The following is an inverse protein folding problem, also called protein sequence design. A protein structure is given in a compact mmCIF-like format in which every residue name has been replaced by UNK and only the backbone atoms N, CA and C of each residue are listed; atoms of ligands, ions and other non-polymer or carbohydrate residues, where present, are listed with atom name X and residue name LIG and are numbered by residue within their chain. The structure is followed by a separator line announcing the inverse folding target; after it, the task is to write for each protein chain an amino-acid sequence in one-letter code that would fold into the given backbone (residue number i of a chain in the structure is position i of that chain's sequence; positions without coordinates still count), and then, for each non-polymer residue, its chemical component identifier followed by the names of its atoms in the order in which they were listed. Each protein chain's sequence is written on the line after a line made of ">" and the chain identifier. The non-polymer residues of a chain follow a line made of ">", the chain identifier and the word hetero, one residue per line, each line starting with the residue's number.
data_IF_906837777296
#
_entry.id   IF_906837777296
#
_cell.length_a   1.000
_cell.length_b   1.000
_cell.length_c   1.000
_cell.angle_alpha   90.00
_cell.angle_beta   90.00
_cell.angle_gamma   90.00
#
_symmetry.space_group_name_H-M   'P 1'
#
loop_
_entity.id
_entity.type
_entity.pdbx_description
1 polymer ?
#
# COMPACT_ATOMS: atom_id res chain seq x y z
N UNK A 1 6.89 12.68 19.64
CA UNK A 1 6.11 11.08 19.46
C UNK A 1 7.01 10.44 20.32
N UNK A 2 5.84 9.17 21.43
CA UNK A 2 6.19 8.39 21.69
C UNK A 2 5.72 7.03 20.96
N UNK A 3 6.29 6.31 20.14
CA UNK A 3 5.65 5.27 20.02
C UNK A 3 6.16 4.27 20.22
N UNK A 4 5.81 2.70 20.15
CA UNK A 4 6.44 1.48 21.10
C UNK A 4 6.99 0.91 19.98
N UNK A 5 7.36 1.03 18.84
CA UNK A 5 7.73 0.49 17.55
C UNK A 5 8.14 1.92 16.39
N UNK A 6 8.88 1.26 15.77
CA UNK A 6 9.25 1.71 14.53
C UNK A 6 9.71 0.40 13.78
N UNK A 7 9.34 0.68 12.57
CA UNK A 7 9.92 -0.46 11.77
C UNK A 7 10.64 -0.12 11.00
N UNK A 8 11.47 -0.80 9.93
CA UNK A 8 12.46 -0.26 8.64
C UNK A 8 11.88 -1.92 8.15
N UNK A 9 11.08 -2.19 6.60
CA UNK A 9 11.65 -3.19 5.52
C UNK A 9 12.78 -3.67 5.77
N UNK A 10 14.08 -3.04 5.95
CA UNK A 10 15.13 -3.69 5.49
C UNK A 10 15.35 -4.68 6.56
N UNK A 11 14.84 -4.32 7.98
CA UNK A 11 14.94 -5.18 9.01
C UNK A 11 14.99 -6.73 9.02
N UNK A 12 15.93 -7.42 9.87
CA UNK A 12 15.54 -9.35 9.65
C UNK A 12 14.14 -9.70 9.95
N UNK A 13 13.54 -9.22 10.85
CA UNK A 13 12.26 -9.48 11.18
C UNK A 13 11.07 -9.40 10.52
N UNK A 14 11.03 -8.24 9.55
CA UNK A 14 10.59 -7.75 8.64
C UNK A 14 10.29 -8.69 7.14
N UNK A 15 11.77 -9.22 7.22
CA UNK A 15 12.08 -9.97 6.20
C UNK A 15 11.79 -11.56 6.52
N UNK A 16 11.82 -11.93 7.53
CA UNK A 16 11.12 -13.15 7.97
C UNK A 16 9.32 -12.98 8.03
N UNK A 17 9.18 -12.28 8.29
CA UNK A 17 7.12 -11.85 8.36
C UNK A 17 6.94 -11.68 6.96
N UNK A 18 7.69 -11.23 6.08
CA UNK A 18 7.43 -11.08 4.50
C UNK A 18 7.51 -12.84 4.25
N UNK A 19 8.48 -13.57 4.41
CA UNK A 19 8.49 -14.95 4.20
C UNK A 19 7.47 -15.95 4.03
N UNK A 20 7.41 -16.21 5.69
CA UNK A 20 5.90 -16.57 6.45
C UNK A 20 4.81 -16.35 6.21
N UNK A 21 4.63 -15.17 5.59
CA UNK A 21 3.10 -14.62 4.89
C UNK A 21 3.03 -15.47 3.85
N UNK A 22 4.10 -15.28 3.02
CA UNK A 22 3.95 -15.41 1.52
C UNK A 22 3.63 -17.48 1.70
N UNK A 23 4.56 -17.98 2.49
CA UNK A 23 4.95 -19.54 2.26
C UNK A 23 3.38 -20.02 2.39
N UNK A 24 2.66 -18.83 3.56
CA UNK A 24 1.21 -19.27 4.16
C UNK A 24 0.30 -19.37 2.85
N UNK A 25 0.54 -18.03 1.87
CA UNK A 25 -0.33 -17.99 0.71
C UNK A 25 -0.38 -18.84 -0.40
N UNK A 26 1.07 -19.09 -0.44
CA UNK A 26 1.32 -19.93 -1.61
C UNK A 26 0.79 -21.63 -1.10
N UNK A 27 1.20 -22.08 0.09
CA UNK A 27 0.68 -23.32 0.55
C UNK A 27 -0.72 -23.23 0.48
N UNK A 28 -1.58 -22.47 0.67
CA UNK A 28 -3.34 -22.39 0.29
C UNK A 28 -4.01 -22.83 -1.08
N UNK A 29 -2.70 -21.93 -1.93
CA UNK A 29 -3.02 -21.67 -3.28
C UNK A 29 -3.45 -20.26 -3.82
N UNK A 30 -3.52 -19.57 -2.66
CA UNK A 30 -3.80 -18.02 -3.00
C UNK A 30 -2.52 -17.45 -3.95
N UNK A 31 -1.75 -18.10 -4.03
CA UNK A 31 -0.45 -17.30 -4.66
C UNK A 31 -0.12 -18.31 -6.19
N UNK A 32 0.06 -18.29 -7.06
CA UNK A 32 0.37 -19.07 -8.31
C UNK A 32 1.58 -18.37 -9.20
N UNK A 33 1.68 -19.69 -9.83
CA UNK A 33 3.13 -19.10 -10.80
C UNK A 33 2.53 -18.81 -12.53
N UNK A 34 2.37 -17.14 -13.07
CA UNK A 34 1.97 -17.35 -14.22
C UNK A 34 3.10 -16.59 -15.08
N UNK A 35 2.72 -15.96 -16.37
CA UNK A 35 3.78 -15.15 -16.76
C UNK A 35 2.88 -13.44 -16.81
N UNK A 36 3.35 -12.91 -16.21
CA UNK A 36 2.81 -11.29 -16.87
C UNK A 36 3.37 -10.94 -17.97
N UNK A 37 1.91 -10.36 -18.88
CA UNK A 37 2.19 -10.06 -20.08
C UNK A 37 1.97 -8.27 -19.93
N UNK A 38 2.50 -7.23 -20.69
CA UNK A 38 1.99 -6.14 -20.28
C UNK A 38 3.29 -4.86 -20.93
N UNK A 39 2.90 -3.62 -21.48
CA UNK A 39 3.46 -2.69 -22.06
C UNK A 39 4.44 -1.97 -20.85
N UNK A 40 5.64 -2.05 -21.07
CA UNK A 40 6.43 -1.90 -19.78
C UNK A 40 7.44 -0.31 -20.09
N UNK A 41 7.64 0.28 -19.34
CA UNK A 41 8.18 1.31 -19.52
C UNK A 41 9.77 0.82 -18.35
N UNK A 42 10.40 1.00 -18.82
CA UNK A 42 11.92 1.10 -18.35
C UNK A 42 12.20 2.46 -17.14
N UNK A 43 12.28 3.57 -18.02
CA UNK A 43 12.30 5.00 -17.50
C UNK A 43 11.27 5.16 -16.04
N UNK A 44 10.24 4.42 -16.44
CA UNK A 44 9.49 4.86 -15.17
C UNK A 44 8.73 3.23 -14.23
N UNK A 45 9.55 2.45 -14.16
CA UNK A 45 9.66 0.99 -14.07
C UNK A 45 8.34 0.53 -13.32
N UNK A 46 7.32 1.11 -14.51
CA UNK A 46 6.25 0.49 -14.40
C UNK A 46 5.43 0.27 -15.75
N UNK A 47 4.15 -0.91 -15.49
CA UNK A 47 2.92 -1.67 -16.50
C UNK A 47 2.31 -0.77 -16.83
N UNK A 48 2.11 -0.63 -17.83
CA UNK A 48 0.58 -0.27 -18.15
C UNK A 48 -0.45 -1.12 -19.21
N UNK A 49 -1.69 -0.42 -19.55
CA UNK A 49 -2.40 -1.46 -20.10
C UNK A 49 -2.51 -0.44 -21.18
N UNK A 50 -3.10 -1.62 -22.32
CA UNK A 50 -3.17 -0.91 -23.97
C UNK A 50 -3.76 0.22 -24.11
N UNK A 51 -5.33 1.18 -22.96
CA UNK A 51 -5.99 1.92 -23.20
C UNK A 51 -4.77 2.98 -22.40
N UNK A 52 -3.45 3.10 -21.49
CA UNK A 52 -2.94 4.11 -21.61
C UNK A 52 -2.01 4.19 -22.42
N UNK A 53 -1.51 3.61 -23.75
CA UNK A 53 -0.87 3.97 -24.51
C UNK A 53 -1.41 4.56 -25.83
N UNK A 54 -0.32 5.51 -26.09
CA UNK A 54 -0.58 6.53 -27.00
C UNK A 54 1.18 6.19 -28.16
N UNK A 55 0.56 6.18 -29.10
CA UNK A 55 2.18 5.91 -29.68
C UNK A 55 2.92 5.39 -29.57
N UNK A 56 2.77 4.32 -28.80
CA UNK A 56 4.21 3.50 -28.06
C UNK A 56 4.79 4.03 -27.14
N UNK A 57 4.24 5.11 -26.49
CA UNK A 57 4.38 6.13 -25.11
C UNK A 57 3.31 5.58 -23.82
N UNK A 58 4.05 5.32 -22.76
CA UNK A 58 3.56 6.00 -21.45
C UNK A 58 2.60 7.15 -21.51
N UNK A 59 1.59 7.28 -20.37
CA UNK A 59 1.28 8.55 -20.24
C UNK A 59 2.24 9.48 -19.72
N UNK A 60 3.54 9.39 -19.30
CA UNK A 60 4.62 10.12 -18.78
C UNK A 60 5.29 10.52 -19.72
N UNK A 61 5.04 10.14 -21.20
CA UNK A 61 5.80 9.93 -22.11
C UNK A 61 7.28 9.56 -22.29
N UNK A 62 7.42 8.12 -21.75
CA UNK A 62 8.36 7.41 -21.77
C UNK A 62 7.67 6.48 -22.69
N UNK A 63 8.76 5.70 -23.51
CA UNK A 63 8.73 4.39 -24.34
C UNK A 63 8.45 3.43 -23.40
N UNK A 64 7.55 2.47 -23.90
CA UNK A 64 7.07 1.28 -23.99
C UNK A 64 7.46 -0.22 -24.60
N UNK A 65 7.56 -0.77 -23.90
CA UNK A 65 8.25 -1.97 -25.23
C UNK A 65 7.14 -3.40 -24.17
N UNK A 66 7.09 -4.09 -25.23
CA UNK A 66 6.11 -5.32 -25.10
C UNK A 66 7.14 -6.58 -24.55
N UNK A 67 6.30 -6.43 -22.55
CA UNK A 67 7.22 -7.38 -21.69
C UNK A 67 6.72 -8.58 -21.65
N UNK A 68 6.54 -10.50 -21.35
CA UNK A 68 6.39 -10.72 -20.91
C UNK A 68 7.41 -11.57 -19.58
N UNK A 69 7.40 -11.70 -18.68
CA UNK A 69 7.90 -12.04 -17.91
C UNK A 69 7.32 -13.29 -16.39
N UNK A 70 7.73 -14.48 -15.81
CA UNK A 70 7.34 -14.68 -14.81
C UNK A 70 6.63 -14.17 -13.78
N UNK A 71 5.57 -14.44 -13.39
CA UNK A 71 5.59 -13.24 -12.04
C UNK A 71 4.59 -14.51 -11.29
N UNK A 72 4.64 -14.43 -9.94
CA UNK A 72 3.46 -15.08 -8.96
C UNK A 72 2.50 -14.02 -8.69
N UNK A 73 1.51 -14.64 -8.96
CA UNK A 73 0.37 -13.86 -8.89
C UNK A 73 -0.60 -14.59 -8.03
N UNK A 74 -1.35 -12.87 -6.81
CA UNK A 74 -2.42 -13.50 -5.92
C UNK A 74 -3.66 -12.94 -6.24
N UNK A 75 -4.56 -14.39 -6.42
CA UNK A 75 -5.81 -14.42 -6.92
C UNK A 75 -6.82 -13.75 -6.30
N UNK A 76 -6.38 -12.37 -6.24
CA UNK A 76 -7.21 -11.10 -5.41
C UNK A 76 -8.80 -11.08 -6.41
N UNK A 77 -8.68 -11.56 -7.21
CA UNK A 77 -10.15 -12.10 -8.26
C UNK A 77 -11.27 -12.96 -7.03
N UNK A 78 -10.78 -13.63 -6.44
CA UNK A 78 -11.53 -14.43 -5.69
C UNK A 78 -12.26 -13.73 -4.54
N UNK A 79 -11.65 -12.66 -3.98
CA UNK A 79 -11.78 -12.21 -2.93
C UNK A 79 -12.80 -10.84 -3.03
N UNK A 80 -13.54 -10.74 -4.38
CA UNK A 80 -14.36 -9.52 -4.68
C UNK A 80 -15.85 -9.44 -3.66
N UNK A 81 -16.01 -10.48 -3.80
CA UNK A 81 -17.66 -10.95 -2.93
C UNK A 81 -17.06 -11.06 -1.59
N UNK A 82 -16.62 -11.52 -0.98
CA UNK A 82 -16.00 -11.07 0.13
C UNK A 82 -15.50 -10.17 1.09
N UNK A 83 -14.97 -9.68 -0.17
CA UNK A 83 -14.31 -7.70 0.24
C UNK A 83 -15.74 -7.18 0.52
N UNK A 84 -16.81 -7.04 -0.46
CA UNK A 84 -17.69 -6.51 -0.64
C UNK A 84 -19.06 -6.92 0.86
N UNK A 85 -19.39 -8.12 1.00
CA UNK A 85 -20.12 -8.24 1.81
C UNK A 85 -19.31 -8.08 3.67
N UNK A 86 -18.11 -8.19 3.26
CA UNK A 86 -17.15 -7.24 4.75
C UNK A 86 -17.39 -6.14 4.76
N UNK A 87 -17.11 -5.27 3.95
CA UNK A 87 -18.10 -3.66 4.03
C UNK A 87 -19.32 -3.42 3.99
N UNK A 88 -20.08 -4.39 3.99
CA UNK A 88 -21.81 -4.24 4.05
C UNK A 88 -21.70 -4.27 5.10
N UNK A 89 -21.22 -5.73 5.93
CA UNK A 89 -21.29 -6.13 7.47
C UNK A 89 -20.46 -5.10 8.55
N UNK A 90 -19.75 -4.54 7.70
CA UNK A 90 -18.63 -3.26 8.59
C UNK A 90 -18.24 -1.79 8.42
N UNK A 91 -19.47 -1.49 7.84
CA UNK A 91 -19.50 -0.16 7.73
C UNK A 91 -18.84 1.18 8.08
N UNK A 92 -18.00 1.15 9.28
CA UNK A 92 -17.06 1.61 10.08
C UNK A 92 -15.37 1.46 9.43
N UNK A 93 -15.47 0.46 8.53
CA UNK A 93 -14.44 -0.50 8.78
C UNK A 93 -13.01 0.61 7.50
N UNK A 94 -13.81 1.64 6.64
CA UNK A 94 -13.25 2.65 5.68
C UNK A 94 -13.72 3.94 5.82
N UNK A 95 -13.10 4.67 6.41
CA UNK A 95 -13.30 6.49 6.75
C UNK A 95 -12.37 7.24 5.85
N UNK A 96 -12.46 8.59 6.06
CA UNK A 96 -13.79 8.49 5.48
C UNK A 96 -14.87 8.49 4.76
N UNK A 97 -16.41 8.48 4.79
CA UNK A 97 -17.22 8.08 4.23
C UNK A 97 -17.42 8.09 2.08
N UNK A 98 -16.26 9.09 2.00
CA UNK A 98 -16.11 9.41 0.13
C UNK A 98 -15.14 8.34 -0.06
N UNK A 99 -14.25 8.01 0.78
CA UNK A 99 -13.00 6.87 0.83
C UNK A 99 -13.40 5.23 0.57
N UNK A 100 -14.83 5.58 1.29
CA UNK A 100 -15.64 4.28 1.62
C UNK A 100 -16.18 3.83 -0.08
N UNK A 101 -16.86 4.90 0.26
CA UNK A 101 -17.47 4.64 -1.50
C UNK A 101 -16.81 4.34 -2.60
N UNK A 102 -15.69 4.90 -2.81
CA UNK A 102 -14.75 4.99 -3.70
C UNK A 102 -13.80 3.54 -3.78
N UNK A 103 -13.64 3.02 -2.52
CA UNK A 103 -13.17 1.67 -2.52
C UNK A 103 -14.42 0.49 -3.06
N UNK A 104 -15.11 0.98 -2.94
CA UNK A 104 -16.84 -0.25 -2.79
C UNK A 104 -16.91 -0.54 -4.35
N UNK A 105 -16.58 1.36 -5.16
CA UNK A 105 -17.14 1.40 -6.41
C UNK A 105 -16.32 0.48 -7.21
N UNK A 106 -14.61 0.58 -6.92
CA UNK A 106 -13.30 0.14 -7.12
C UNK A 106 -13.59 -1.60 -7.19
N UNK A 107 -13.74 -1.78 -6.15
CA UNK A 107 -14.05 -2.97 -5.79
C UNK A 107 -15.29 -3.90 -7.13
N UNK A 108 -16.44 -3.59 -7.06
CA UNK A 108 -17.52 -3.36 -8.09
C UNK A 108 -17.27 -3.70 -9.42
N UNK A 109 -16.47 -3.00 -9.74
CA UNK A 109 -15.80 -2.36 -10.93
C UNK A 109 -14.84 -4.10 -11.58
N UNK A 110 -14.77 -5.00 -10.46
CA UNK A 110 -14.18 -6.16 -11.15
C UNK A 110 -12.82 -6.15 -10.52
N UNK A 111 -12.04 -6.90 -9.75
CA UNK A 111 -10.88 -7.01 -9.50
C UNK A 111 -10.44 -8.30 -10.41
N UNK A 112 -8.84 -7.80 -10.39
CA UNK A 112 -8.35 -8.64 -11.07
C UNK A 112 -6.93 -9.36 -10.45
N UNK A 113 -6.30 -10.66 -10.85
CA UNK A 113 -5.58 -11.01 -10.37
C UNK A 113 -4.02 -9.97 -9.89
N UNK A 114 -3.48 -10.05 -8.74
CA UNK A 114 -2.13 -9.14 -8.45
C UNK A 114 -1.21 -9.85 -8.93
N UNK A 115 -0.26 -9.10 -9.63
CA UNK A 115 1.33 -10.01 -9.79
C UNK A 115 1.85 -9.45 -8.32
N UNK A 116 2.49 -10.19 -7.38
CA UNK A 116 3.09 -10.34 -6.52
C UNK A 116 4.65 -10.44 -6.16
N UNK A 117 5.07 -10.64 -7.22
CA UNK A 117 6.56 -10.86 -8.16
C UNK A 117 7.13 -9.92 -9.07
N UNK A 118 8.75 -10.12 -9.01
CA UNK A 118 9.04 -9.81 -10.32
C UNK A 118 10.38 -10.17 -10.36
N UNK A 119 11.15 -10.32 -11.65
CA UNK A 119 11.83 -10.71 -12.18
C UNK A 119 12.94 -10.06 -12.22
N UNK A 120 12.93 -8.66 -12.71
CA UNK A 120 13.99 -7.33 -13.23
C UNK A 120 14.67 -6.50 -12.40
N UNK A 121 14.12 -6.91 -11.13
CA UNK A 121 15.07 -6.14 -10.24
C UNK A 121 15.82 -7.61 -8.86
N UNK A 122 17.14 -7.24 -8.63
CA UNK A 122 17.36 -7.92 -7.57
C UNK A 122 17.06 -7.44 -6.04
N UNK A 123 16.77 -6.23 -5.73
CA UNK A 123 17.02 -5.91 -4.87
C UNK A 123 15.23 -5.97 -4.07
N UNK A 124 15.03 -6.07 -2.93
CA UNK A 124 13.84 -6.45 -2.03
C UNK A 124 13.59 -7.86 -1.42
N UNK A 125 13.01 -7.92 -0.62
CA UNK A 125 12.68 -9.10 -0.36
C UNK A 125 12.42 -10.74 -1.22
N UNK A 126 13.15 -11.54 -1.21
CA UNK A 126 13.22 -12.93 -1.76
C UNK A 126 12.29 -13.73 -1.65
N UNK A 127 11.75 -14.29 -2.39
CA UNK A 127 10.44 -15.10 -2.60
C UNK A 127 11.33 -16.48 -2.05
N UNK A 128 10.45 -17.21 -0.98
CA UNK A 128 11.19 -18.36 -0.93
C UNK A 128 11.26 -19.80 -1.72
N UNK A 129 12.25 -20.00 -2.02
CA UNK A 129 12.71 -21.13 -2.49
C UNK A 129 12.46 -20.81 -4.38
N UNK A 130 13.11 -19.57 -4.65
CA UNK A 130 13.01 -19.05 -6.13
C UNK A 130 13.31 -17.57 -5.98
N UNK A 131 14.77 -17.67 -5.64
CA UNK A 131 15.61 -16.74 -5.70
C UNK A 131 15.97 -15.41 -6.90
N UNK A 132 15.13 -16.20 -8.20
CA UNK A 132 15.21 -15.47 -9.38
C UNK A 132 13.97 -14.36 -9.47
N UNK A 133 12.99 -14.19 -8.12
CA UNK A 133 11.81 -13.91 -8.20
C UNK A 133 12.09 -12.79 -6.67
N UNK A 134 11.78 -11.11 -6.63
CA UNK A 134 11.66 -10.30 -5.81
C UNK A 134 10.28 -10.10 -5.76
N UNK A 135 9.75 -10.51 -3.76
CA UNK A 135 8.16 -9.56 -3.71
C UNK A 135 7.93 -8.41 -4.08
N UNK A 136 6.68 -7.91 -4.47
CA UNK A 136 6.27 -6.91 -5.25
C UNK A 136 5.84 -6.45 -4.22
N UNK A 137 6.40 -4.85 -4.04
CA UNK A 137 6.57 -3.51 -3.23
C UNK A 137 4.93 -3.66 -2.11
N UNK A 138 4.03 -3.88 -2.91
CA UNK A 138 3.19 -3.79 -1.46
C UNK A 138 2.52 -4.90 -0.76
N UNK A 139 2.83 -6.21 -1.38
CA UNK A 139 2.61 -7.26 -0.33
C UNK A 139 3.81 -7.38 0.59
N UNK A 140 4.77 -6.77 0.57
CA UNK A 140 6.19 -6.40 1.38
C UNK A 140 6.08 -5.52 2.15
N UNK A 141 5.59 -4.22 1.91
CA UNK A 141 5.12 -2.78 2.67
C UNK A 141 3.91 -3.42 3.45
N UNK A 142 2.71 -3.69 2.84
CA UNK A 142 2.08 -3.91 3.97
C UNK A 142 2.12 -5.13 4.84
N UNK A 143 2.85 -5.68 4.80
CA UNK A 143 3.32 -7.32 5.75
C UNK A 143 4.23 -6.44 6.79
N UNK A 144 4.56 -4.89 7.14
CA UNK A 144 5.10 -4.11 7.79
C UNK A 144 4.77 -4.21 9.43
N UNK A 145 3.02 -3.97 9.11
CA UNK A 145 2.04 -4.36 10.01
C UNK A 145 2.29 -5.28 11.22
N UNK A 146 2.44 -6.77 10.60
CA UNK A 146 2.65 -7.63 11.37
C UNK A 146 3.73 -8.06 12.02
N UNK A 147 4.82 -7.24 11.20
CA UNK A 147 6.44 -7.32 11.40
C UNK A 147 6.71 -6.82 12.55
N UNK A 148 6.32 -5.31 12.71
CA UNK A 148 6.26 -4.61 14.36
C UNK A 148 5.22 -5.73 15.09
N UNK A 149 4.33 -6.11 15.20
CA UNK A 149 3.75 -7.37 15.76
C UNK A 149 4.44 -8.73 16.06
N UNK A 150 5.33 -8.26 15.78
CA UNK A 150 6.80 -9.98 16.04
C UNK A 150 6.14 -11.38 15.43
N UNK A 151 5.00 -11.17 13.95
CA UNK A 151 4.48 -11.84 13.81
C UNK A 151 6.02 -13.23 12.80
N UNK A 152 6.80 -12.94 12.77
CA UNK A 152 7.82 -13.86 12.39
C UNK A 152 8.12 -14.88 13.50
N UNK A 153 7.91 -14.28 14.83
CA UNK A 153 8.72 -14.95 16.19
C UNK A 153 8.39 -16.52 16.31
N UNK A 154 8.70 -17.40 16.42
CA UNK A 154 8.38 -18.68 16.89
C UNK A 154 8.01 -19.36 18.11
N UNK A 155 7.75 -18.22 18.83
CA UNK A 155 7.70 -18.48 20.03
C UNK A 155 6.27 -18.46 20.85
N UNK A 156 5.59 -17.96 20.03
CA UNK A 156 4.02 -18.43 20.16
C UNK A 156 3.44 -17.80 18.43
N UNK A 157 2.40 -18.75 18.35
CA UNK A 157 1.19 -17.91 16.82
C UNK A 157 0.67 -16.86 17.21
N UNK A 158 0.52 -16.36 18.70
CA UNK A 158 0.08 -15.30 19.27
C UNK A 158 0.47 -14.07 18.88
N UNK A 159 0.48 -13.27 17.60
CA UNK A 159 0.46 -11.69 17.14
C UNK A 159 0.18 -11.09 18.44
N UNK A 160 1.56 -9.83 18.65
CA UNK A 160 1.41 -9.21 19.89
C UNK A 160 0.25 -8.71 20.29
N UNK A 161 -0.14 -8.10 21.39
CA UNK A 161 -1.41 -7.41 21.64
C UNK A 161 -2.03 -6.31 20.97
N UNK A 162 -0.62 -6.01 19.99
CA UNK A 162 -1.38 -4.85 19.05
C UNK A 162 -1.77 -5.17 17.98
N UNK A 163 -1.75 -6.90 17.41
CA UNK A 163 -2.78 -6.71 16.56
C UNK A 163 -4.00 -7.60 16.85
N UNK A 164 -5.62 -7.12 15.78
CA UNK A 164 -5.30 -6.65 15.00
C UNK A 164 -5.40 -5.15 15.56
N UNK A 165 -4.63 -4.24 14.58
CA UNK A 165 -4.88 -3.05 15.15
C UNK A 165 -6.02 -2.12 15.07
N UNK A 166 -6.26 -1.00 15.46
CA UNK A 166 -7.40 -0.31 15.81
C UNK A 166 -7.56 0.27 14.64
N UNK A 167 -6.22 1.54 14.00
CA UNK A 167 -6.89 1.81 12.70
C UNK A 167 -5.08 2.11 12.21
N UNK A 168 -5.42 1.46 10.97
CA UNK A 168 -4.09 2.27 9.77
C UNK A 168 -4.75 3.83 9.35
N UNK A 169 -3.70 4.56 9.86
CA UNK A 169 -3.63 6.27 9.54
C UNK A 169 -3.02 5.55 7.75
N UNK A 170 -3.18 6.52 7.26
CA UNK A 170 -2.97 6.21 5.61
C UNK A 170 -2.94 7.58 5.07
N UNK A 171 -2.52 7.98 3.63
CA UNK A 171 -2.52 8.46 2.99
C UNK A 171 -3.86 8.49 1.90
N UNK A 172 -4.91 9.25 1.59
CA UNK A 172 -6.00 8.86 0.63
C UNK A 172 -5.05 8.18 -1.13
N UNK A 173 -3.83 8.06 -1.37
CA UNK A 173 -3.31 7.49 -2.33
C UNK A 173 -3.07 6.21 -2.24
N UNK A 174 -2.88 5.70 -0.69
CA UNK A 174 -2.72 4.26 -0.63
C UNK A 174 -3.68 3.81 -0.56
N UNK A 175 -5.36 4.14 -0.18
CA UNK A 175 -6.30 3.84 0.40
C UNK A 175 -6.57 2.04 -0.33
N UNK A 176 -6.42 2.46 -1.72
CA UNK A 176 -6.69 0.73 -2.25
C UNK A 176 -6.09 -0.26 -1.68
N UNK A 177 -4.69 -0.01 -1.28
CA UNK A 177 -3.59 -0.92 -1.09
C UNK A 177 -4.07 -1.69 0.77
N UNK A 178 -4.40 -1.00 1.41
CA UNK A 178 -4.96 -0.85 2.60
C UNK A 178 -6.42 -1.30 2.90
N UNK A 179 -7.70 -0.83 2.11
CA UNK A 179 -8.78 -1.60 1.84
C UNK A 179 -9.55 -2.40 1.40
N UNK A 180 -8.32 -3.21 0.31
CA UNK A 180 -8.54 -4.01 -0.62
C UNK A 180 -7.30 -5.21 -1.05
N UNK A 181 -6.35 -5.19 -1.15
CA UNK A 181 -4.90 -5.08 -1.13
C UNK A 181 -5.03 -6.40 0.07
N UNK A 182 -4.29 -5.48 1.14
CA UNK A 182 -4.49 -5.86 2.46
C UNK A 182 -5.23 -6.89 3.13
N UNK A 183 -6.69 -6.45 3.48
CA UNK A 183 -7.72 -7.09 3.94
C UNK A 183 -7.80 -8.50 3.18
N UNK A 184 -7.59 -8.80 2.24
CA UNK A 184 -7.75 -9.79 0.98
C UNK A 184 -6.70 -10.96 1.16
N UNK A 185 -4.96 -9.96 1.38
CA UNK A 185 -4.13 -11.46 2.08
C UNK A 185 -4.41 -11.70 3.15
N UNK A 186 -4.41 -11.07 4.58
CA UNK A 186 -4.94 -11.30 5.90
C UNK A 186 -6.08 -12.45 6.08
N UNK A 187 -7.24 -12.65 4.96
CA UNK A 187 -8.75 -13.30 4.82
C UNK A 187 -7.83 -14.59 4.34
N UNK A 188 -7.05 -14.42 3.15
CA UNK A 188 -6.62 -15.52 2.23
C UNK A 188 -5.28 -16.25 2.95
N UNK A 189 -4.72 -15.84 4.37
CA UNK A 189 -3.56 -15.96 5.65
C UNK A 189 -4.29 -16.45 6.52
N UNK A 190 -5.45 -16.61 6.69
CA UNK A 190 -6.54 -16.87 8.11
C UNK A 190 -5.87 -15.84 9.13
N UNK A 191 -5.46 -14.28 9.02
CA UNK A 191 -5.37 -13.54 9.81
C UNK A 191 -6.46 -12.42 9.96
N UNK A 192 -6.68 -12.04 11.39
CA UNK A 192 -7.45 -11.19 11.99
C UNK A 192 -6.98 -9.79 11.07
N UNK A 193 -8.06 -9.19 10.71
CA UNK A 193 -8.00 -8.12 10.03
C UNK A 193 -7.84 -6.54 10.90
N UNK A 194 -7.72 -5.42 10.61
CA UNK A 194 -7.71 -4.39 11.34
C UNK A 194 -9.13 -3.98 11.29
N UNK A 195 -9.45 -3.26 12.77
CA UNK A 195 -10.46 -2.46 13.10
C UNK A 195 -10.93 -1.38 12.12
N UNK A 196 -10.05 -0.53 11.70
CA UNK A 196 -10.38 0.87 10.63
C UNK A 196 -9.27 1.07 9.96
N UNK A 197 -9.45 1.47 8.22
CA UNK A 197 -8.82 2.44 7.77
C UNK A 197 -9.04 3.52 7.61
N UNK A 198 -8.57 4.46 8.00
CA UNK A 198 -8.63 5.72 7.80
C UNK A 198 -7.85 6.30 6.60
N UNK A 199 -8.14 7.12 6.02
CA UNK A 199 -7.69 7.94 4.73
C UNK A 199 -7.73 9.54 5.44
N UNK A 200 -6.97 10.17 5.40
CA UNK A 200 -6.12 11.54 5.46
C UNK A 200 -5.89 11.89 4.15
N UNK A 201 -6.38 13.61 3.72
CA UNK A 201 -6.21 14.40 2.21
C UNK A 201 -4.83 14.57 2.25
N UNK A 202 -4.55 14.94 1.36
CA UNK A 202 -3.12 16.04 1.05
C UNK A 202 -3.51 17.41 1.64
N UNK A 203 -1.71 17.68 1.82
CA UNK A 203 -1.42 18.83 1.69
C UNK A 203 -0.87 19.31 0.40
N UNK A 204 -1.63 20.47 -0.15
CA UNK A 204 -0.73 21.74 -1.59
C UNK A 204 -0.07 22.23 -1.26
N UNK A 205 0.42 23.09 -1.85
CA UNK A 205 0.85 24.33 -1.84
C UNK A 205 0.84 24.96 -3.12
N UNK A 206 -0.03 26.46 -2.12
CA UNK A 206 -0.34 27.35 -3.13
C UNK A 206 -0.90 26.35 -4.55
N UNK A 207 -1.98 25.65 -4.05
CA UNK A 207 -3.10 24.87 -4.89
C UNK A 207 -2.35 23.95 -5.93
N UNK A 208 -1.14 23.64 -5.68
CA UNK A 208 -0.34 22.34 -5.90
C UNK A 208 -0.22 21.46 -5.24
N UNK A 209 -0.16 20.18 -6.10
CA UNK A 209 0.71 18.73 -5.54
C UNK A 209 1.76 19.13 -5.27
N UNK A 210 2.10 18.79 -3.83
CA UNK A 210 3.27 18.87 -3.66
C UNK A 210 4.74 17.62 -3.51
N UNK A 211 5.66 18.06 -4.58
CA UNK A 211 6.43 17.03 -5.20
C UNK A 211 7.91 17.89 -5.61
N UNK A 212 8.81 16.89 -5.15
CA UNK A 212 10.41 17.25 -5.47
C UNK A 212 10.68 17.68 -7.19
N UNK A 213 10.13 16.86 -8.02
CA UNK A 213 9.83 17.68 -9.07
C UNK A 213 9.64 18.69 -9.29
N UNK A 214 8.64 19.44 -8.86
CA UNK A 214 8.46 20.96 -9.01
C UNK A 214 9.10 21.97 -8.14
N UNK A 215 9.93 21.38 -7.01
CA UNK A 215 10.78 22.09 -6.14
C UNK A 215 9.76 22.92 -5.16
N UNK A 216 8.56 22.31 -4.97
CA UNK A 216 7.69 23.25 -4.38
C UNK A 216 7.17 22.68 -2.97
N UNK A 217 8.79 21.45 -2.28
CA UNK A 217 8.61 20.99 -1.28
C UNK A 217 8.66 22.30 -0.25
N UNK A 218 7.83 21.85 0.88
CA UNK A 218 8.02 22.72 2.33
C UNK A 218 8.71 21.85 3.02
N UNK A 219 9.67 22.79 3.36
CA UNK A 219 10.82 21.73 4.95
C UNK A 219 9.88 22.37 5.80
N UNK A 220 9.61 21.24 6.39
CA UNK A 220 8.95 21.60 7.99
C UNK A 220 9.73 21.79 9.44
N UNK A 221 10.93 21.90 9.35
CA UNK A 221 12.48 22.61 10.20
C UNK A 221 11.94 23.97 9.76
N UNK A 222 12.10 24.92 8.48
CA UNK A 222 11.75 25.76 8.27
C UNK A 222 10.56 26.78 8.57
N UNK A 223 9.81 25.39 8.99
CA UNK A 223 8.54 26.01 9.39
C UNK A 223 8.28 26.01 10.72
N UNK A 224 9.11 25.21 11.05
CA UNK A 224 9.46 25.20 12.89
C UNK A 224 10.35 26.21 13.22
N UNK A 225 11.45 26.43 12.28
CA UNK A 225 12.17 27.68 12.42
C UNK A 225 11.62 28.75 13.17
N UNK A 226 10.54 29.26 11.65
CA UNK A 226 9.97 30.50 11.65
C UNK A 226 8.27 30.60 12.31
N UNK A 227 8.06 29.78 12.72
CA UNK A 227 6.46 29.62 13.77
C UNK A 227 6.35 29.32 14.58
N UNK A 228 7.21 28.38 15.27
CA UNK A 228 7.56 27.43 16.24
C UNK A 228 6.64 26.14 16.19
N UNK A 229 7.30 25.00 17.05
CA UNK A 229 6.30 23.41 17.16
C UNK A 229 5.54 23.12 17.00
N UNK A 230 4.90 24.52 18.10
CA UNK A 230 2.86 23.82 18.13
C UNK A 230 2.31 24.85 17.96
N UNK A 231 2.70 26.03 17.06
CA UNK A 231 2.23 26.98 16.16
C UNK A 231 1.65 25.58 15.09
N UNK A 232 2.96 25.07 14.46
CA UNK A 232 2.54 24.76 12.94
C UNK A 232 1.78 22.92 13.71
N UNK A 233 2.34 22.73 14.68
CA UNK A 233 1.36 21.10 15.11
C UNK A 233 -0.40 21.87 15.27
N UNK A 234 -0.64 22.77 15.67
CA UNK A 234 -2.19 23.32 15.27
C UNK A 234 -2.65 23.88 14.10
N UNK A 235 -1.53 24.27 13.54
CA UNK A 235 -2.05 24.79 12.30
C UNK A 235 -2.32 23.41 11.26
N UNK A 236 -1.72 22.14 11.30
CA UNK A 236 -2.33 21.54 10.48
C UNK A 236 -2.75 20.03 11.29
N UNK A 237 -3.32 20.36 12.42
CA UNK A 237 -4.99 19.66 13.08
C UNK A 237 -5.78 20.11 13.15
N UNK A 238 -5.46 21.25 12.68
CA UNK A 238 -7.15 22.50 12.98
C UNK A 238 -7.07 23.20 11.54
N UNK A 239 -6.29 23.07 10.48
CA UNK A 239 -6.93 24.05 9.08
C UNK A 239 -7.95 23.26 8.43
N UNK A 240 -7.84 22.02 8.28
CA UNK A 240 -8.67 21.55 7.60
C UNK A 240 -9.53 19.99 8.43
N UNK A 241 -11.00 19.83 7.96
CA UNK A 241 -12.09 19.04 8.59
C UNK A 241 -11.28 17.77 7.96
N UNK A 242 -10.89 16.76 9.17
CA UNK A 242 -10.18 15.26 9.26
C UNK A 242 -10.72 14.52 7.71
N UNK A 243 -9.60 14.41 6.93
CA UNK A 243 -10.00 13.57 5.62
C UNK A 243 -10.03 14.24 4.37
N UNK A 244 -9.96 15.36 4.90
CA UNK A 244 -9.97 16.16 3.52
C UNK A 244 -8.35 17.13 3.06
N UNK A 245 -8.35 17.59 1.92
CA UNK A 245 -7.49 18.14 1.71
C UNK A 245 -6.85 19.65 2.00
N UNK A 246 -6.02 19.52 2.72
CA UNK A 246 -5.46 21.10 3.12
C UNK A 246 -5.11 21.44 2.13
N UNK A 247 -4.76 23.04 2.19
CA UNK A 247 -3.93 23.89 1.03
C UNK A 247 -2.72 25.12 1.54
N UNK A 248 -1.11 24.76 1.60
CA UNK A 248 -0.58 25.59 2.76
C UNK A 248 -0.19 26.93 1.06
N UNK A 249 -0.67 28.01 2.46
CA UNK A 249 -0.38 29.38 1.69
C UNK A 249 0.49 30.07 2.92
N UNK A 250 1.47 30.64 1.86
CA UNK A 250 2.09 31.89 2.75
C UNK A 250 1.90 33.46 2.64
N UNK A 251 0.75 33.49 2.29
CA UNK A 251 -0.19 34.85 1.81
C UNK A 251 -1.18 34.66 2.97
#
# INVERSE_FOLDING_TARGET
>A
FSNDDFIRTTEKRHLDSCQKIWEKLLENGSIYLDKYAGWYSVRDEAFYTDAEIIDGMAPSGAPVEWVEEPSYFFNLSKWEDKLLKFYEENKDFIAPKSRRNEVISFVKGGLKDLSVSRTSFSWGVKVPNNDDHIMYVWLDALTNYLSACNYSSSENESISKFWPADVHMVGKDIIRFHAVYWPAFLMAANLPLPKKIFAHGWWTNEGNKISKSLGNVIDPFDLVDKYGVDQIRYFLLREVPFGNDGDFSNS
#
